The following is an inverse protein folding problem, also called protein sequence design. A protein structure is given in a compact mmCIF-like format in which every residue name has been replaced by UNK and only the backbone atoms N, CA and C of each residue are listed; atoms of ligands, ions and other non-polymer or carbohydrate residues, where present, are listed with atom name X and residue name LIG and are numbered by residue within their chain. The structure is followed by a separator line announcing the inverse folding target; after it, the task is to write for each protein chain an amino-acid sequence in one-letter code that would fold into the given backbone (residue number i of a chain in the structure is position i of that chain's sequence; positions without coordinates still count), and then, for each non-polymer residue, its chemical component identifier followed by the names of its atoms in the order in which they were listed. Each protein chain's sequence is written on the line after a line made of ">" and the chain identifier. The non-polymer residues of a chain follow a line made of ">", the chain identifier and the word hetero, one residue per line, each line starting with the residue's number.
data_IF_714291323864
#
_entry.id   IF_714291323864
#
_cell.length_a   1.000
_cell.length_b   1.000
_cell.length_c   1.000
_cell.angle_alpha   90.00
_cell.angle_beta   90.00
_cell.angle_gamma   90.00
#
_symmetry.space_group_name_H-M   'P 1'
#
loop_
_entity.id
_entity.type
_entity.pdbx_description
1 polymer ?
#
# COMPACT_ATOMS: atom_id res chain seq x y z
N UNK A 1 17.73 3.11 19.02
CA UNK A 1 17.09 1.93 18.68
C UNK A 1 15.14 2.12 19.53
N UNK A 2 15.09 2.91 18.82
CA UNK A 2 13.34 3.82 18.82
C UNK A 2 12.87 2.04 18.20
N UNK A 3 11.91 1.93 19.11
CA UNK A 3 10.62 0.77 18.45
C UNK A 3 9.71 1.55 17.72
N UNK A 4 9.54 1.83 16.81
CA UNK A 4 8.37 2.61 16.39
C UNK A 4 6.95 1.31 16.49
N UNK A 5 6.71 1.98 17.60
CA UNK A 5 5.18 0.83 17.74
C UNK A 5 4.27 0.96 17.06
N UNK A 6 4.00 0.51 16.13
CA UNK A 6 2.65 -0.29 14.97
C UNK A 6 1.71 -0.05 15.65
N UNK A 7 0.73 1.38 16.39
CA UNK A 7 -0.18 1.40 17.07
C UNK A 7 -1.43 1.40 15.84
N UNK A 8 -1.65 0.14 16.33
CA UNK A 8 -2.99 -0.60 15.36
C UNK A 8 -4.25 0.07 15.80
N UNK A 9 -4.43 0.72 14.51
CA UNK A 9 -4.89 2.10 14.48
C UNK A 9 -6.98 0.93 14.38
N UNK A 10 -7.51 1.53 15.63
CA UNK A 10 -8.82 0.50 15.41
C UNK A 10 -9.67 2.00 14.23
N UNK A 11 -9.62 1.46 13.46
CA UNK A 11 -10.62 2.37 12.08
C UNK A 11 -12.03 1.85 12.94
N UNK A 12 -12.91 2.48 13.63
CA UNK A 12 -14.23 2.70 13.87
C UNK A 12 -14.73 3.47 12.31
N UNK A 13 -15.28 2.30 11.82
CA UNK A 13 -15.75 2.83 10.52
C UNK A 13 -17.53 2.85 10.77
N UNK A 14 -17.55 3.88 10.94
CA UNK A 14 -19.19 4.43 11.39
C UNK A 14 -20.15 4.41 10.10
N UNK A 15 -21.17 3.48 10.14
CA UNK A 15 -22.24 3.19 9.87
C UNK A 15 -23.06 3.21 9.35
N UNK A 16 -23.84 4.72 8.96
CA UNK A 16 -25.13 5.44 8.89
C UNK A 16 -25.71 4.58 8.19
N UNK A 17 -26.83 3.59 9.05
CA UNK A 17 -28.00 2.61 8.89
C UNK A 17 -29.12 3.63 8.67
N UNK A 18 -29.75 3.85 7.44
CA UNK A 18 -30.95 4.47 7.21
C UNK A 18 -32.19 3.06 6.94
N UNK A 19 -32.95 3.29 8.38
CA UNK A 19 -33.79 1.89 8.31
C UNK A 19 -35.27 2.64 8.00
N UNK A 20 -35.62 2.16 7.10
CA UNK A 20 -37.41 2.90 6.49
C UNK A 20 -38.41 1.65 7.49
N UNK A 21 -38.77 1.74 8.19
CA UNK A 21 -40.23 1.08 9.39
C UNK A 21 -41.63 1.38 8.70
N UNK A 22 -41.66 -0.21 8.34
CA UNK A 22 -43.04 -0.42 7.94
C UNK A 22 -43.30 -1.62 8.86
N UNK A 23 -44.56 -1.32 9.43
CA UNK A 23 -45.34 -2.01 10.11
C UNK A 23 -46.01 -3.02 9.74
N UNK A 24 -45.88 -4.21 10.33
CA UNK A 24 -47.00 -5.15 10.14
C UNK A 24 -46.31 -6.29 11.53
N UNK A 25 -47.89 -6.29 12.17
CA UNK A 25 -47.70 -6.99 13.67
C UNK A 25 -47.89 -8.63 13.52
N UNK A 26 -46.91 -9.54 13.93
CA UNK A 26 -47.44 -10.78 14.32
C UNK A 26 -46.61 -11.43 15.27
N UNK A 27 -47.65 -11.92 16.19
CA UNK A 27 -47.28 -12.14 17.51
C UNK A 27 -46.34 -13.50 17.78
N UNK A 28 -45.72 -13.68 18.66
CA UNK A 28 -45.10 -14.41 19.61
C UNK A 28 -44.83 -15.96 19.24
N UNK A 29 -44.24 -16.84 18.61
CA UNK A 29 -43.43 -17.81 19.57
C UNK A 29 -42.00 -17.59 20.29
N UNK A 30 -41.63 -17.51 21.58
CA UNK A 30 -40.62 -17.00 22.05
C UNK A 30 -39.46 -18.51 22.35
N UNK A 31 -38.50 -18.66 21.23
CA UNK A 31 -37.41 -19.10 20.73
C UNK A 31 -36.56 -18.69 21.47
N UNK A 32 -36.31 -19.02 22.52
CA UNK A 32 -34.79 -18.38 22.89
C UNK A 32 -33.81 -18.69 22.23
N UNK A 33 -33.56 -17.53 21.27
CA UNK A 33 -32.32 -17.67 20.25
C UNK A 33 -31.32 -16.56 21.17
N UNK A 34 -30.42 -17.25 21.94
CA UNK A 34 -29.08 -16.67 22.08
C UNK A 34 -28.24 -16.09 21.24
N UNK A 35 -28.72 -14.77 20.76
CA UNK A 35 -27.56 -14.62 19.50
C UNK A 35 -26.44 -14.33 20.06
N UNK A 36 -25.51 -15.73 19.77
CA UNK A 36 -24.35 -15.35 19.81
C UNK A 36 -23.44 -14.74 18.76
N UNK A 37 -23.74 -13.01 19.08
CA UNK A 37 -22.88 -12.18 17.98
C UNK A 37 -21.53 -12.51 17.83
N UNK A 38 -21.15 -13.46 17.00
CA UNK A 38 -19.92 -14.02 16.22
C UNK A 38 -19.34 -12.76 16.16
N UNK A 39 -17.58 -12.02 16.16
CA UNK A 39 -17.36 -11.52 15.88
C UNK A 39 -16.83 -11.73 14.53
N UNK A 40 -16.91 -10.77 13.33
CA UNK A 40 -16.96 -10.94 12.18
C UNK A 40 -15.71 -10.22 11.43
N UNK A 41 -14.85 -10.97 11.21
CA UNK A 41 -13.69 -9.79 10.31
C UNK A 41 -13.28 -9.62 9.02
N UNK A 42 -13.51 -8.57 9.01
CA UNK A 42 -13.60 -8.16 7.16
C UNK A 42 -12.49 -7.73 6.75
N UNK A 43 -11.84 -7.99 5.74
CA UNK A 43 -10.57 -7.76 4.91
C UNK A 43 -10.70 -6.69 4.24
N UNK A 44 -10.24 -5.24 4.27
CA UNK A 44 -10.58 -3.86 3.64
C UNK A 44 -9.15 -3.99 2.86
N UNK A 45 -9.54 -3.36 1.45
CA UNK A 45 -8.20 -3.17 0.66
C UNK A 45 -8.44 -1.85 0.97
N UNK A 46 -7.16 -0.75 1.33
CA UNK A 46 -6.88 0.29 1.76
C UNK A 46 -6.00 1.15 0.81
N UNK A 47 -5.93 2.27 0.40
CA UNK A 47 -4.87 2.61 -0.67
C UNK A 47 -4.06 3.74 0.49
N UNK A 48 -2.90 3.67 0.27
CA UNK A 48 -1.71 4.87 1.30
C UNK A 48 -1.95 6.15 0.41
N UNK A 49 -1.79 7.18 1.86
CA UNK A 49 -2.08 8.47 1.36
C UNK A 49 -0.06 8.80 0.83
N UNK A 50 0.17 9.42 -0.11
CA UNK A 50 1.31 9.89 -0.23
C UNK A 50 1.19 11.44 -0.39
N UNK A 51 2.24 12.28 0.27
CA UNK A 51 2.41 13.69 0.40
C UNK A 51 3.88 14.16 0.29
N UNK A 52 3.83 15.27 -0.35
CA UNK A 52 5.27 16.03 -1.14
C UNK A 52 5.59 16.56 0.50
N UNK A 53 6.88 16.56 0.54
CA UNK A 53 7.70 17.21 1.50
C UNK A 53 7.74 18.42 1.13
N UNK A 54 8.53 18.58 -0.25
CA UNK A 54 8.05 20.22 -0.82
C UNK A 54 8.20 19.43 -2.28
N UNK A 55 8.21 20.39 -3.48
CA UNK A 55 7.88 20.41 -4.93
C UNK A 55 9.22 19.75 -5.49
N UNK A 56 10.19 19.39 -4.43
CA UNK A 56 11.47 18.41 -5.63
C UNK A 56 11.55 17.71 -4.67
N UNK A 57 11.15 17.39 -3.49
CA UNK A 57 11.13 15.99 -2.98
C UNK A 57 10.57 15.00 -3.05
N UNK A 58 10.61 13.45 -2.91
CA UNK A 58 10.02 12.58 -3.43
C UNK A 58 8.96 12.93 -2.56
N UNK A 59 8.06 11.91 -2.69
CA UNK A 59 7.02 11.76 -1.89
C UNK A 59 7.08 10.96 -0.79
N UNK A 60 6.44 11.18 0.77
CA UNK A 60 6.43 9.92 1.29
C UNK A 60 5.37 9.84 1.79
N UNK A 61 5.33 8.55 2.24
CA UNK A 61 4.03 8.27 3.20
C UNK A 61 3.24 9.01 4.23
N UNK A 62 2.13 9.23 3.96
CA UNK A 62 1.70 10.26 5.14
C UNK A 62 0.50 9.53 6.28
N UNK A 63 1.27 8.80 7.16
CA UNK A 63 1.23 8.31 8.63
C UNK A 63 0.25 8.97 9.23
N UNK A 64 0.19 10.37 9.54
CA UNK A 64 -0.79 11.31 9.99
C UNK A 64 -2.44 10.94 9.30
N UNK A 65 -2.71 10.65 7.98
CA UNK A 65 -3.71 10.32 7.07
C UNK A 65 -4.22 9.24 7.43
N UNK A 66 -5.54 8.42 7.68
CA UNK A 66 -5.95 7.45 7.40
C UNK A 66 -5.80 6.95 5.54
N UNK A 67 -5.33 6.57 5.50
CA UNK A 67 -5.70 6.41 4.14
C UNK A 67 -7.07 5.99 3.39
N UNK A 68 -7.35 5.93 2.17
CA UNK A 68 -8.90 5.73 1.74
C UNK A 68 -9.35 4.15 1.39
N UNK A 69 -10.26 3.70 2.10
CA UNK A 69 -10.44 2.20 2.11
C UNK A 69 -11.22 2.46 0.77
N UNK A 70 -10.57 1.33 0.16
CA UNK A 70 -11.21 1.19 -1.58
C UNK A 70 -12.56 0.02 -1.89
N UNK A 71 -11.99 -1.60 -1.27
CA UNK A 71 -13.44 -2.20 -1.33
C UNK A 71 -12.78 -3.34 0.09
N UNK A 72 -14.66 -4.15 0.11
CA UNK A 72 -13.99 -4.86 2.14
C UNK A 72 -14.30 -6.14 0.65
N UNK A 73 -13.85 -7.20 1.74
CA UNK A 73 -14.24 -8.62 1.40
C UNK A 73 -13.94 -9.33 2.51
N UNK A 74 -15.03 -10.86 2.88
CA UNK A 74 -15.38 -11.32 3.84
C UNK A 74 -13.72 -12.70 3.71
N UNK A 75 -13.33 -13.07 2.73
CA UNK A 75 -12.31 -13.28 2.46
C UNK A 75 -11.25 -13.14 2.07
N UNK A 76 -10.16 -13.13 3.13
CA UNK A 76 -9.25 -12.84 3.12
C UNK A 76 -7.87 -12.89 1.30
N UNK A 77 -8.02 -14.14 0.82
CA UNK A 77 -7.14 -14.32 -0.04
C UNK A 77 -7.43 -13.65 -1.39
N UNK A 78 -8.85 -13.32 -1.45
CA UNK A 78 -9.84 -12.57 -2.45
C UNK A 78 -9.15 -11.01 -2.47
N UNK A 79 -9.65 -10.60 -1.19
CA UNK A 79 -8.39 -9.49 -0.65
C UNK A 79 -7.71 -9.21 -1.18
N UNK A 80 -6.28 -10.06 -0.89
CA UNK A 80 -5.19 -9.95 -1.41
C UNK A 80 -4.42 -9.86 -2.83
N UNK A 81 -5.61 -10.80 -3.27
CA UNK A 81 -5.66 -10.80 -5.18
C UNK A 81 -5.69 -9.56 -5.14
N UNK A 82 -6.92 -8.99 -4.76
CA UNK A 82 -7.40 -7.66 -5.40
C UNK A 82 -6.23 -6.15 -4.84
N UNK A 83 -5.71 -6.80 -3.91
CA UNK A 83 -4.70 -5.59 -3.67
C UNK A 83 -3.45 -6.15 -4.46
N UNK A 84 -2.96 -7.13 -4.71
CA UNK A 84 -1.89 -7.02 -5.96
C UNK A 84 -2.18 -6.85 -7.23
N UNK A 85 -3.63 -6.74 -7.41
CA UNK A 85 -4.15 -6.62 -9.17
C UNK A 85 -4.04 -4.99 -9.03
N UNK A 86 -4.46 -4.13 -7.82
CA UNK A 86 -4.19 -2.14 -8.06
C UNK A 86 -2.90 -2.17 -8.24
N UNK A 87 -1.93 -2.87 -7.02
CA UNK A 87 -0.56 -2.94 -6.78
C UNK A 87 0.22 -2.54 -8.59
N UNK A 88 -0.39 -3.75 -9.04
CA UNK A 88 0.30 -3.88 -10.34
C UNK A 88 -0.27 -2.92 -10.98
N UNK A 89 -1.07 -2.47 -10.99
CA UNK A 89 -1.85 -1.09 -12.21
C UNK A 89 -1.36 0.06 -12.07
N UNK A 90 -1.06 0.11 -10.64
CA UNK A 90 -0.78 1.71 -10.05
C UNK A 90 1.36 1.56 -10.79
N UNK A 91 1.37 0.66 -10.46
CA UNK A 91 3.07 0.91 -10.80
C UNK A 91 3.14 0.59 -12.50
N UNK A 92 2.50 0.21 -13.08
CA UNK A 92 2.15 0.25 -13.89
C UNK A 92 2.46 1.81 -15.38
N UNK A 93 1.92 3.25 -14.29
CA UNK A 93 2.02 4.38 -14.41
C UNK A 93 2.95 5.08 -13.89
N UNK A 94 3.31 4.54 -12.93
CA UNK A 94 4.18 4.98 -11.64
C UNK A 94 5.57 4.99 -12.09
N UNK A 95 6.60 6.24 -11.43
CA UNK A 95 8.05 6.08 -11.30
C UNK A 95 8.00 5.71 -9.65
N UNK A 96 9.36 4.33 -9.43
CA UNK A 96 8.92 3.69 -7.97
C UNK A 96 9.93 4.88 -7.39
N UNK A 97 10.75 5.30 -7.76
CA UNK A 97 11.38 6.73 -6.80
C UNK A 97 10.53 7.89 -6.56
N UNK A 98 10.00 8.18 -7.33
CA UNK A 98 9.32 9.14 -6.73
C UNK A 98 8.02 8.58 -5.28
N UNK A 99 8.58 7.92 -5.00
CA UNK A 99 7.98 7.24 -3.64
C UNK A 99 8.94 6.75 -2.60
N UNK A 100 9.66 7.70 -1.91
CA UNK A 100 10.38 7.33 -0.80
C UNK A 100 9.89 6.76 0.57
N UNK A 101 10.04 5.38 0.57
CA UNK A 101 9.25 4.89 1.70
C UNK A 101 10.08 5.48 2.93
N UNK A 102 9.45 4.60 4.13
CA UNK A 102 9.92 4.92 5.52
C UNK A 102 11.22 4.18 5.49
N UNK A 103 12.26 5.01 6.48
CA UNK A 103 13.80 5.04 6.14
C UNK A 103 14.64 5.22 4.99
N UNK A 104 14.02 5.94 3.84
CA UNK A 104 14.87 5.88 2.55
C UNK A 104 15.02 4.53 1.91
N UNK A 105 14.11 3.56 2.67
CA UNK A 105 15.21 2.57 1.45
C UNK A 105 13.64 1.53 0.72
N UNK A 106 13.81 1.47 -0.50
CA UNK A 106 13.21 1.47 -1.70
C UNK A 106 12.94 -0.31 -1.86
N UNK A 107 14.26 -1.02 -0.80
CA UNK A 107 14.24 -2.16 -1.08
C UNK A 107 14.51 -3.18 0.42
N UNK A 108 14.40 -4.45 0.65
CA UNK A 108 14.49 -4.84 1.68
C UNK A 108 16.09 -5.39 1.31
N UNK A 109 16.60 -5.24 0.00
CA UNK A 109 17.71 -5.79 -0.35
C UNK A 109 18.93 -4.66 -0.02
N UNK A 110 20.38 -5.19 0.59
CA UNK A 110 21.46 -4.53 0.59
C UNK A 110 21.33 -4.05 -0.83
N UNK A 111 22.32 -2.60 -0.48
CA UNK A 111 22.51 -2.03 -1.73
C UNK A 111 23.35 -2.50 -2.83
N UNK A 112 24.15 -3.69 -2.57
CA UNK A 112 25.14 -4.20 -3.59
C UNK A 112 24.35 -5.34 -4.86
N UNK A 113 23.41 -5.78 -3.46
CA UNK A 113 22.10 -7.00 -4.13
C UNK A 113 21.22 -6.33 -5.26
N UNK A 114 20.79 -5.03 -4.86
CA UNK A 114 19.64 -3.83 -5.45
C UNK A 114 20.31 -3.27 -6.74
N UNK A 115 21.87 -3.18 -6.76
CA UNK A 115 22.76 -2.88 -8.21
C UNK A 115 22.85 -3.72 -8.88
N UNK A 116 22.92 -5.16 -8.44
CA UNK A 116 23.26 -6.02 -9.17
C UNK A 116 21.63 -6.60 -9.39
N UNK A 117 20.76 -6.52 -9.06
CA UNK A 117 19.53 -7.05 -9.85
C UNK A 117 19.16 -5.90 -10.91
N UNK A 118 19.40 -4.37 -10.64
CA UNK A 118 19.54 -3.48 -11.73
C UNK A 118 20.17 -4.09 -13.00
N UNK A 119 21.51 -4.69 -12.99
CA UNK A 119 22.40 -5.20 -13.79
C UNK A 119 21.66 -5.72 -14.62
N UNK A 120 21.42 -7.05 -13.87
CA UNK A 120 20.70 -8.13 -14.75
C UNK A 120 20.20 -8.39 -15.50
N UNK A 121 19.41 -7.12 -15.24
CA UNK A 121 18.19 -6.49 -16.09
C UNK A 121 18.86 -5.63 -17.80
N UNK A 122 20.45 -5.67 -17.78
CA UNK A 122 20.94 -5.01 -18.82
C UNK A 122 21.31 -3.32 -18.94
N UNK A 123 20.84 -3.39 -17.23
CA UNK A 123 20.91 -1.36 -17.57
C UNK A 123 22.38 -1.47 -16.72
N UNK A 124 22.39 -0.01 -16.87
CA UNK A 124 23.41 0.85 -15.94
C UNK A 124 22.46 1.16 -15.11
N UNK A 125 22.63 0.94 -13.79
CA UNK A 125 22.33 1.78 -12.19
C UNK A 125 22.61 3.68 -12.59
N UNK A 126 22.17 4.57 -12.62
CA UNK A 126 23.08 5.77 -12.28
C UNK A 126 24.09 5.81 -11.45
N UNK A 127 25.13 6.83 -11.60
CA UNK A 127 26.08 6.77 -11.04
C UNK A 127 25.63 6.78 -9.35
N UNK A 128 26.71 6.16 -8.68
CA UNK A 128 26.01 6.94 -7.07
C UNK A 128 27.19 7.68 -6.65
N UNK A 129 26.72 8.81 -6.14
CA UNK A 129 27.39 10.18 -5.53
C UNK A 129 27.65 9.72 -4.10
N UNK A 130 28.78 9.63 -3.69
CA UNK A 130 28.96 9.06 -2.43
C UNK A 130 29.01 9.88 -1.15
N UNK A 131 28.77 11.05 -1.71
CA UNK A 131 28.71 12.59 -0.88
C UNK A 131 27.02 13.24 -1.69
N UNK A 132 26.01 12.81 -2.03
CA UNK A 132 24.86 12.54 -2.68
C UNK A 132 23.97 12.29 -1.27
N UNK A 133 22.87 13.24 -0.42
CA UNK A 133 22.16 12.37 0.05
C UNK A 133 20.89 11.86 -0.27
N UNK A 134 20.36 11.38 0.50
CA UNK A 134 18.72 10.28 -0.09
C UNK A 134 18.01 11.03 -0.85
N UNK A 135 17.79 12.08 -0.25
CA UNK A 135 16.84 13.11 -1.47
C UNK A 135 17.48 13.61 -2.86
N UNK A 136 18.53 13.63 -3.16
CA UNK A 136 19.12 13.89 -4.20
C UNK A 136 19.62 12.51 -4.88
N UNK A 137 19.75 11.38 -3.92
CA UNK A 137 19.92 9.85 -4.50
C UNK A 137 18.81 9.97 -5.17
N UNK A 138 17.28 10.07 -4.69
CA UNK A 138 16.11 9.28 -4.82
C UNK A 138 15.88 10.15 -6.40
N UNK A 139 16.95 11.34 -6.56
CA UNK A 139 16.13 12.15 -7.62
C UNK A 139 16.83 11.93 -8.91
N UNK A 140 18.19 11.56 -8.39
CA UNK A 140 19.18 10.66 -9.92
C UNK A 140 18.18 10.05 -10.32
N UNK A 141 17.70 8.65 -9.38
CA UNK A 141 17.37 7.78 -9.73
C UNK A 141 15.79 7.64 -10.48
N UNK A 142 15.27 9.06 -10.22
CA UNK A 142 13.83 9.71 -10.48
C UNK A 142 13.69 10.14 -11.69
N UNK A 143 14.90 10.59 -12.24
CA UNK A 143 15.73 11.30 -13.51
C UNK A 143 16.06 10.20 -14.81
N UNK A 144 17.07 9.12 -13.83
CA UNK A 144 17.39 7.95 -14.72
C UNK A 144 16.11 7.02 -15.25
N UNK A 145 14.89 6.81 -13.98
CA UNK A 145 14.07 6.13 -14.68
C UNK A 145 12.71 6.64 -15.46
N UNK A 146 12.64 7.94 -15.66
CA UNK A 146 11.74 9.35 -16.84
C UNK A 146 12.69 8.68 -17.90
N UNK A 147 14.29 8.91 -18.31
CA UNK A 147 14.56 8.89 -19.26
C UNK A 147 14.51 7.39 -19.71
N UNK A 148 14.58 6.45 -19.24
CA UNK A 148 15.19 5.03 -20.00
C UNK A 148 13.54 4.42 -19.77
N UNK A 149 12.76 4.62 -19.14
CA UNK A 149 11.25 3.73 -19.09
C UNK A 149 10.65 3.49 -20.26
N UNK A 150 10.87 4.37 -20.76
CA UNK A 150 9.85 4.15 -22.51
C UNK A 150 10.51 2.88 -23.56
N UNK A 151 12.23 2.64 -23.47
CA UNK A 151 12.61 1.81 -24.09
C UNK A 151 12.68 0.36 -23.20
N UNK A 152 11.85 0.83 -22.18
CA UNK A 152 11.87 -0.89 -21.44
C UNK A 152 10.45 -1.54 -21.53
N UNK A 153 10.76 -2.98 -21.87
CA UNK A 153 9.32 -3.72 -21.75
C UNK A 153 9.01 -4.02 -20.32
N UNK A 154 7.66 -4.27 -20.48
CA UNK A 154 7.18 -4.49 -19.10
C UNK A 154 7.42 -5.36 -18.08
N UNK A 155 7.69 -6.27 -18.69
CA UNK A 155 8.38 -7.56 -17.96
C UNK A 155 9.24 -6.86 -17.09
N UNK A 156 10.21 -6.51 -17.49
CA UNK A 156 11.88 -5.65 -17.21
C UNK A 156 11.00 -5.23 -16.13
N UNK A 157 10.08 -3.87 -16.37
CA UNK A 157 9.93 -2.97 -15.27
C UNK A 157 9.04 -3.78 -14.32
N UNK A 158 8.56 -5.02 -14.62
CA UNK A 158 7.51 -5.27 -13.34
C UNK A 158 9.10 -5.90 -12.07
N UNK A 159 10.18 -6.83 -13.17
CA UNK A 159 11.20 -7.09 -12.30
C UNK A 159 11.73 -6.17 -11.45
N UNK A 160 11.77 -4.91 -11.87
CA UNK A 160 12.41 -3.71 -11.14
C UNK A 160 11.55 -3.57 -9.95
N UNK A 161 10.40 -3.38 -10.50
CA UNK A 161 9.66 -3.36 -8.65
C UNK A 161 9.49 -4.38 -8.36
N UNK A 162 9.44 -5.29 -8.60
CA UNK A 162 9.43 -6.77 -7.65
C UNK A 162 11.01 -6.38 -6.88
N UNK A 163 12.10 -6.07 -6.81
CA UNK A 163 13.43 -5.29 -6.49
C UNK A 163 12.74 -4.44 -5.54
N UNK A 164 11.76 -3.75 -5.51
CA UNK A 164 11.75 -2.26 -4.32
C UNK A 164 10.52 -2.68 -3.91
N UNK A 165 10.67 -3.96 -3.13
CA UNK A 165 8.90 -4.54 -2.27
C UNK A 165 8.83 -3.48 -1.20
N UNK A 166 10.14 -2.19 -0.94
CA UNK A 166 8.63 -1.28 0.34
C UNK A 166 8.40 -0.19 0.13
N UNK A 167 7.82 -0.29 -2.09
CA UNK A 167 7.12 0.55 -2.49
C UNK A 167 5.88 0.02 -2.85
N UNK A 168 4.44 0.11 -2.23
CA UNK A 168 3.29 -0.44 -1.88
C UNK A 168 2.41 0.91 -1.90
N UNK A 169 1.17 0.34 -2.85
CA UNK A 169 -0.16 1.59 -2.53
C UNK A 169 -1.00 1.42 -2.36
N UNK A 170 -1.44 -0.20 -1.76
CA UNK A 170 -2.62 -0.47 -1.48
C UNK A 170 -1.58 -1.61 -0.38
N UNK A 171 -2.69 -1.98 0.89
CA UNK A 171 -2.64 -3.13 1.94
C UNK A 171 -4.01 -3.56 1.87
N UNK A 172 -4.07 -4.54 2.95
CA UNK A 172 -4.85 -5.65 3.29
C UNK A 172 -4.70 -5.12 4.62
N UNK A 173 -6.23 -4.52 4.81
CA UNK A 173 -6.12 -4.15 6.85
C UNK A 173 -7.63 -5.50 7.08
N UNK A 174 -7.02 -6.30 8.42
CA UNK A 174 -8.13 -7.09 8.73
C UNK A 174 -9.18 -5.82 10.07
N UNK A 175 -10.11 -6.11 9.49
CA UNK A 175 -11.36 -5.07 10.45
C UNK A 175 -12.32 -5.93 11.05
N UNK A 176 -12.18 -5.96 12.42
CA UNK A 176 -13.33 -6.39 13.45
C UNK A 176 -14.41 -5.97 13.61
N UNK A 177 -15.59 -6.66 13.48
CA UNK A 177 -17.29 -5.93 13.41
C UNK A 177 -17.22 -5.84 14.06
N UNK A 178 -18.06 -4.64 15.54
CA UNK A 178 -18.29 -4.46 16.23
C UNK A 178 -19.73 -4.44 16.42
N UNK A 179 -20.64 -5.55 16.35
CA UNK A 179 -21.82 -5.70 16.35
C UNK A 179 -22.91 -4.11 17.21
#
# INVERSE_FOLDING_TARGET
>A
MTGTIRTRLVAMVMYGAMVLVGCGVRTSSSIDNKITTKHQTVYVVHEFMWRWRSNRSPLVLDEGRPGKPVKSFLDRERAEEHCRALNLHKRAKSNPFRYLPEEGEYTSMDRVAFLAAVRAEGLIPPADSPEAGNDELAWIWFEWWENHRREWDNDRVERLWKAMDRVYFYEVLPVELVP
#
